data_IF_861795424233
#
_entry.id   IF_861795424233
#
_cell.length_a   1.000
_cell.length_b   1.000
_cell.length_c   1.000
_cell.angle_alpha   90.00
_cell.angle_beta   90.00
_cell.angle_gamma   90.00
#
_symmetry.space_group_name_H-M   'P 1'
#
loop_
_entity.id
_entity.type
_entity.pdbx_description
1 polymer ?
#
# COMPACT_ATOMS: atom_id res chain seq x y z
N UNK A 1 -2.86 1.46 19.19
CA UNK A 1 -3.39 2.83 18.23
C UNK A 1 -2.40 4.13 17.75
N UNK A 2 -1.63 4.55 17.09
CA UNK A 2 -0.67 5.81 16.87
C UNK A 2 -1.54 6.85 16.47
N UNK A 3 -1.26 7.80 16.77
CA UNK A 3 -1.70 8.93 16.35
C UNK A 3 -0.39 9.82 16.09
N UNK A 4 -0.61 10.86 14.69
CA UNK A 4 0.31 11.33 13.63
C UNK A 4 -0.32 12.82 13.36
N UNK A 5 0.09 13.71 13.73
CA UNK A 5 0.17 14.98 12.88
C UNK A 5 1.28 15.61 11.99
N UNK A 6 0.87 15.77 11.15
CA UNK A 6 1.98 16.18 9.53
C UNK A 6 1.60 17.76 9.72
N UNK A 7 2.21 18.30 9.51
CA UNK A 7 2.48 19.78 8.93
C UNK A 7 1.79 19.63 7.11
N UNK A 8 1.96 19.43 6.48
CA UNK A 8 1.57 19.43 5.34
C UNK A 8 0.26 18.53 4.86
N UNK A 9 -0.42 17.76 5.66
CA UNK A 9 -1.29 17.02 5.60
C UNK A 9 -2.37 16.74 7.04
N UNK A 10 -2.05 17.04 8.05
CA UNK A 10 -3.10 17.21 9.30
C UNK A 10 -3.14 15.86 10.01
N UNK A 11 -4.13 15.38 10.88
CA UNK A 11 -4.24 14.34 11.62
C UNK A 11 -4.10 13.29 11.24
N UNK A 12 -4.20 12.49 11.79
CA UNK A 12 -4.08 10.56 11.62
C UNK A 12 -3.93 9.71 12.48
N UNK A 13 -4.83 9.10 12.29
CA UNK A 13 -5.16 7.51 13.30
C UNK A 13 -4.72 6.49 12.69
N UNK A 14 -4.28 5.40 13.51
CA UNK A 14 -3.89 4.02 13.05
C UNK A 14 -4.12 3.31 13.86
N UNK A 15 -5.65 3.00 14.36
CA UNK A 15 -5.99 1.92 15.65
C UNK A 15 -5.57 0.44 15.05
N UNK A 16 -5.14 -0.32 15.59
CA UNK A 16 -4.63 -1.52 15.88
C UNK A 16 -5.13 -2.65 16.36
N UNK A 17 -6.08 -3.92 16.16
CA UNK A 17 -6.74 -4.16 17.00
C UNK A 17 -6.53 -5.81 16.76
N UNK A 18 -6.52 -6.51 17.53
CA UNK A 18 -5.65 -8.30 17.41
C UNK A 18 -5.99 -9.09 18.52
N UNK A 19 -7.01 -10.14 18.16
CA UNK A 19 -7.36 -11.07 19.00
C UNK A 19 -7.31 -12.23 18.79
N UNK A 20 -6.08 -12.90 20.15
CA UNK A 20 -6.16 -14.61 19.84
C UNK A 20 -7.08 -15.56 20.57
N UNK A 21 -7.71 -16.48 20.26
CA UNK A 21 -8.30 -17.37 20.88
C UNK A 21 -8.12 -18.79 21.32
N UNK A 22 -7.85 -19.17 21.80
CA UNK A 22 -7.32 -20.70 21.38
C UNK A 22 -8.97 -21.55 22.04
N UNK A 23 -9.26 -22.66 20.87
CA UNK A 23 -10.33 -22.84 21.17
C UNK A 23 -9.34 -24.57 22.21
N UNK A 24 -8.74 -24.78 21.92
CA UNK A 24 -8.12 -25.62 22.46
C UNK A 24 -6.26 -25.83 22.75
N UNK A 25 -5.25 -26.36 23.36
CA UNK A 25 -4.10 -26.17 23.21
C UNK A 25 -3.58 -26.38 21.98
N UNK A 26 -3.68 -26.99 20.79
CA UNK A 26 -3.63 -27.43 19.57
C UNK A 26 -4.34 -26.19 18.65
N UNK A 27 -5.60 -25.73 18.96
CA UNK A 27 -6.00 -25.09 17.91
C UNK A 27 -5.97 -24.04 18.20
N UNK A 28 -6.01 -22.33 17.45
CA UNK A 28 -5.99 -21.01 17.81
C UNK A 28 -6.51 -20.84 16.62
N UNK A 29 -7.52 -19.51 16.88
CA UNK A 29 -7.77 -18.71 15.63
C UNK A 29 -7.23 -17.34 16.24
N UNK A 30 -6.94 -16.52 15.33
CA UNK A 30 -6.45 -15.01 15.30
C UNK A 30 -6.90 -14.01 14.73
N UNK A 31 -7.67 -13.37 14.67
CA UNK A 31 -8.46 -12.00 14.23
C UNK A 31 -7.30 -10.62 14.68
N UNK A 32 -7.34 -9.91 13.21
CA UNK A 32 -6.39 -8.95 13.10
C UNK A 32 -6.82 -7.78 12.38
N UNK A 33 -7.05 -6.56 12.79
CA UNK A 33 -7.53 -5.44 12.43
C UNK A 33 -6.63 -4.46 12.11
N UNK A 34 -5.89 -3.64 11.29
CA UNK A 34 -5.31 -2.38 11.20
C UNK A 34 -6.11 -1.50 10.33
N UNK A 35 -5.60 -0.50 10.54
CA UNK A 35 -5.58 0.78 9.28
C UNK A 35 -3.93 1.55 9.76
N UNK A 36 -3.23 1.59 8.79
CA UNK A 36 -2.21 2.27 8.26
C UNK A 36 -2.44 3.19 7.11
N UNK A 37 -1.64 3.98 7.18
CA UNK A 37 -1.95 5.97 5.99
C UNK A 37 -0.44 5.74 5.57
N UNK A 38 -0.46 6.24 4.60
CA UNK A 38 0.89 6.56 3.31
C UNK A 38 0.36 8.34 3.35
N UNK A 39 1.40 8.77 3.67
CA UNK A 39 1.57 10.34 3.17
C UNK A 39 2.17 10.77 2.00
N UNK A 40 1.90 11.56 1.13
CA UNK A 40 2.00 11.48 0.01
C UNK A 40 3.71 12.31 -0.27
N UNK A 41 4.32 12.17 -1.24
CA UNK A 41 5.68 12.13 -1.04
C UNK A 41 6.27 13.80 -1.66
N UNK A 42 7.03 14.44 -1.28
CA UNK A 42 7.60 15.87 -1.85
C UNK A 42 7.09 16.11 -2.88
N UNK A 43 7.34 15.13 -4.13
CA UNK A 43 7.49 14.95 -5.62
C UNK A 43 6.10 15.15 -5.95
N UNK A 44 5.23 14.40 -5.23
CA UNK A 44 3.94 14.26 -5.66
C UNK A 44 3.58 15.65 -5.51
N UNK A 45 3.66 16.12 -4.03
CA UNK A 45 2.47 17.21 -3.76
C UNK A 45 3.23 18.37 -4.42
N UNK A 46 5.16 18.68 -4.54
CA UNK A 46 4.98 20.05 -4.88
C UNK A 46 6.43 20.02 -5.95
N UNK A 47 6.02 19.17 -6.80
CA UNK A 47 6.82 19.39 -8.18
C UNK A 47 6.55 20.46 -8.58
N UNK A 48 7.86 21.13 -9.33
CA UNK A 48 7.61 22.19 -9.96
C UNK A 48 9.17 22.49 -10.81
N UNK A 49 8.81 21.00 -12.03
CA UNK A 49 9.81 21.07 -13.19
C UNK A 49 9.82 21.58 -14.45
N UNK A 50 10.62 21.92 -15.12
CA UNK A 50 10.98 22.70 -16.71
C UNK A 50 12.08 21.77 -17.23
N UNK A 51 11.71 21.56 -18.72
CA UNK A 51 12.70 20.67 -19.59
C UNK A 51 13.94 21.45 -19.48
N UNK A 52 14.55 21.67 -19.47
CA UNK A 52 16.21 22.41 -20.50
C UNK A 52 16.51 21.78 -21.82
N UNK A 53 15.93 21.98 -23.04
CA UNK A 53 15.84 21.33 -24.27
C UNK A 53 17.79 22.13 -24.90
N UNK A 54 18.68 21.33 -25.18
CA UNK A 54 19.91 22.00 -25.83
C UNK A 54 20.17 20.65 -27.03
N UNK A 55 20.64 21.71 -28.08
CA UNK A 55 20.96 21.13 -29.39
C UNK A 55 19.59 21.54 -30.24
N UNK A 56 19.15 22.56 -30.32
CA UNK A 56 18.08 22.82 -31.26
C UNK A 56 18.70 22.99 -32.47
N UNK A 57 18.10 21.77 -33.53
CA UNK A 57 18.77 22.04 -35.20
C UNK A 57 18.03 23.52 -36.22
N UNK A 58 16.88 24.10 -35.27
CA UNK A 58 16.19 25.75 -36.00
C UNK A 58 16.41 26.31 -34.62
N UNK A 59 17.45 27.40 -33.77
CA UNK A 59 17.50 28.28 -33.22
C UNK A 59 17.28 29.28 -32.98
N UNK A 60 16.14 29.63 -32.32
CA UNK A 60 15.69 30.76 -32.72
C UNK A 60 16.73 32.05 -31.74
N UNK A 61 16.66 33.03 -32.47
CA UNK A 61 17.42 34.43 -32.01
C UNK A 61 18.68 33.76 -31.51
N UNK A 62 19.57 32.38 -32.54
CA UNK A 62 20.65 32.55 -32.17
C UNK A 62 20.39 31.49 -30.97
N UNK A 63 19.94 31.19 -30.02
CA UNK A 63 19.54 30.47 -28.79
C UNK A 63 20.09 28.43 -28.83
N UNK A 64 20.82 28.30 -28.95
CA UNK A 64 20.93 26.66 -29.01
C UNK A 64 20.54 25.60 -27.78
N UNK A 65 19.85 26.23 -27.20
CA UNK A 65 18.72 25.99 -25.76
C UNK A 65 17.81 27.37 -25.58
N UNK A 66 16.92 26.04 -24.72
CA UNK A 66 15.41 26.65 -24.44
C UNK A 66 14.94 26.09 -23.81
N UNK A 67 14.13 26.84 -22.35
CA UNK A 67 13.14 25.85 -21.80
C UNK A 67 11.94 25.63 -22.01
N UNK A 68 11.71 24.59 -22.00
CA UNK A 68 10.29 23.92 -22.24
C UNK A 68 9.29 24.72 -21.86
N UNK A 69 8.18 24.78 -22.30
CA UNK A 69 7.40 25.90 -21.87
C UNK A 69 5.96 25.36 -20.77
N UNK A 70 6.37 24.10 -20.68
CA UNK A 70 5.10 23.06 -20.03
C UNK A 70 6.15 22.86 -18.65
N UNK A 71 5.90 24.33 -17.52
CA UNK A 71 5.57 23.39 -16.34
C UNK A 71 4.65 22.72 -15.32
N UNK A 72 5.35 21.75 -15.05
CA UNK A 72 4.12 20.61 -14.27
C UNK A 72 4.59 21.36 -13.20
N UNK A 73 3.11 21.17 -12.03
CA UNK A 73 2.75 21.61 -10.83
C UNK A 73 2.44 20.60 -10.33
N UNK A 74 3.07 19.86 -9.19
CA UNK A 74 2.30 19.18 -8.30
C UNK A 74 0.80 19.87 -7.52
N UNK A 75 -0.21 19.22 -6.92
CA UNK A 75 -1.23 19.76 -6.56
C UNK A 75 -1.50 20.13 -5.10
N UNK A 76 -0.46 20.32 -4.61
CA UNK A 76 -0.40 21.16 -3.42
C UNK A 76 -1.75 20.53 -1.99
N UNK A 77 -2.40 19.74 -2.71
CA UNK A 77 -3.39 19.54 -1.86
C UNK A 77 -3.96 17.74 -1.99
N UNK A 78 -2.60 16.88 -1.91
CA UNK A 78 -2.89 15.47 -2.04
C UNK A 78 -3.34 15.03 -0.50
N UNK A 79 -4.24 14.38 -0.71
CA UNK A 79 -4.73 13.47 0.84
C UNK A 79 -3.96 12.80 1.00
N UNK A 80 -3.79 12.13 2.26
CA UNK A 80 -3.18 10.70 2.77
C UNK A 80 -3.75 9.17 2.05
N UNK A 81 -3.58 8.54 1.81
CA UNK A 81 -4.03 6.97 1.21
C UNK A 81 -3.80 6.27 2.39
N UNK A 82 -5.24 5.75 2.65
CA UNK A 82 -5.45 4.83 3.62
C UNK A 82 -5.85 3.72 3.25
N UNK A 83 -5.27 2.63 4.24
CA UNK A 83 -5.18 1.39 3.59
C UNK A 83 -5.89 0.73 5.40
N UNK A 84 -7.11 -0.07 4.63
CA UNK A 84 -7.87 -1.38 5.89
C UNK A 84 -7.33 -2.15 5.39
N UNK A 85 -6.93 -3.41 6.70
CA UNK A 85 -6.60 -4.78 6.54
C UNK A 85 -7.34 -5.39 7.79
N UNK A 86 -7.81 -6.43 7.30
CA UNK A 86 -9.02 -7.59 7.93
C UNK A 86 -8.10 -9.35 8.11
N UNK A 87 -7.47 -9.53 8.83
CA UNK A 87 -7.19 -10.96 8.88
C UNK A 87 -7.59 -11.68 9.44
N UNK A 88 -7.91 -12.78 9.82
CA UNK A 88 -8.98 -13.98 9.87
C UNK A 88 -7.53 -15.34 9.75
N UNK A 89 -6.99 -16.14 10.96
CA UNK A 89 -6.11 -16.88 10.81
C UNK A 89 -6.39 -18.06 11.40
N UNK A 90 -6.72 -19.06 11.44
CA UNK A 90 -6.85 -20.32 11.88
C UNK A 90 -5.47 -21.57 11.99
N UNK A 91 -5.16 -21.47 12.85
CA UNK A 91 -3.71 -22.63 13.85
C UNK A 91 -4.27 -23.76 13.95
N UNK A 92 -3.67 -24.80 13.72
CA UNK A 92 -4.82 -26.21 14.26
C UNK A 92 -3.34 -27.52 14.07
N UNK A 93 -3.20 -28.27 14.98
CA UNK A 93 -2.17 -29.11 15.23
C UNK A 93 -2.97 -30.67 15.36
N UNK A 94 -2.98 -31.82 14.40
CA UNK A 94 -3.88 -32.77 14.47
C UNK A 94 -2.72 -33.83 14.65
N UNK A 95 -2.99 -34.14 16.04
CA UNK A 95 -1.88 -35.31 16.36
C UNK A 95 -1.65 -36.18 16.13
N UNK A 96 -3.13 -37.16 15.88
CA UNK A 96 -3.31 -38.20 15.09
C UNK A 96 -2.74 -38.64 13.96
N UNK A 97 -2.52 -37.48 13.23
CA UNK A 97 -1.74 -37.93 11.94
C UNK A 97 -0.46 -37.09 11.88
N UNK A 98 0.19 -36.32 12.57
CA UNK A 98 1.40 -35.52 12.79
C UNK A 98 1.13 -34.20 11.67
N UNK A 99 -0.18 -33.65 11.45
CA UNK A 99 -0.07 -32.62 10.50
C UNK A 99 -0.50 -31.36 11.87
N UNK A 100 0.13 -29.96 11.31
CA UNK A 100 -0.08 -28.36 11.40
C UNK A 100 -0.68 -28.27 9.75
N UNK A 101 -1.62 -27.30 10.43
CA UNK A 101 -2.23 -26.61 9.08
C UNK A 101 -2.51 -24.84 9.94
N UNK A 102 -1.81 -24.32 9.00
CA UNK A 102 -2.42 -22.65 9.15
C UNK A 102 -3.53 -22.35 8.01
N UNK A 103 -4.28 -21.53 8.19
CA UNK A 103 -5.00 -20.92 7.16
C UNK A 103 -5.36 -19.57 7.54
N UNK A 104 -4.95 -18.10 6.60
CA UNK A 104 -5.24 -17.11 7.06
C UNK A 104 -6.03 -16.91 5.81
N UNK A 105 -6.92 -15.98 5.76
CA UNK A 105 -8.04 -15.22 5.30
C UNK A 105 -7.21 -13.53 5.10
N UNK A 106 -7.41 -13.21 4.30
CA UNK A 106 -7.10 -11.35 4.25
C UNK A 106 -7.94 -10.53 3.25
N UNK A 107 -8.50 -9.61 3.90
CA UNK A 107 -8.89 -8.16 2.99
C UNK A 107 -8.01 -7.10 3.38
N UNK A 108 -7.67 -6.30 2.02
CA UNK A 108 -7.09 -5.44 2.31
C UNK A 108 -7.36 -4.36 1.55
N UNK A 109 -8.20 -2.89 1.55
CA UNK A 109 -8.67 -1.92 0.97
C UNK A 109 -7.82 -0.64 1.07
N UNK A 110 -7.47 0.16 -0.08
CA UNK A 110 -6.55 1.02 -0.25
C UNK A 110 -7.48 2.14 -0.98
N UNK A 111 -7.87 3.27 0.00
CA UNK A 111 -8.66 4.48 -0.76
C UNK A 111 -7.63 5.61 -0.97
N UNK A 112 -8.10 6.61 -1.77
CA UNK A 112 -7.72 8.02 -1.92
C UNK A 112 -6.06 7.06 -2.70
N UNK A 113 -5.57 6.47 -3.38
CA UNK A 113 -4.83 6.20 -3.87
C UNK A 113 -4.27 7.34 -4.68
N UNK A 114 -2.85 7.29 -4.70
CA UNK A 114 -2.58 8.76 -5.50
C UNK A 114 -2.43 8.34 -7.04
N UNK A 115 -3.41 8.50 -8.11
CA UNK A 115 -3.11 8.14 -9.25
C UNK A 115 -2.53 9.03 -10.29
N UNK A 116 -1.58 9.32 -10.93
CA UNK A 116 -0.88 10.12 -12.10
C UNK A 116 -0.97 9.13 -13.16
N UNK A 117 -1.63 10.28 -14.34
CA UNK A 117 -1.64 9.67 -15.95
C UNK A 117 -0.54 10.19 -16.13
N UNK A 118 0.95 9.00 -16.34
CA UNK A 118 1.91 9.81 -17.13
C UNK A 118 2.13 9.99 -18.63
N UNK A 119 1.28 11.63 -17.87
CA UNK A 119 1.21 12.90 -19.42
C UNK A 119 2.07 13.82 -19.61
N UNK A 120 3.34 13.89 -20.33
CA UNK A 120 4.30 14.88 -20.26
C UNK A 120 3.78 16.54 -20.19
N UNK A 121 2.30 17.09 -20.33
CA UNK A 121 1.48 17.65 -20.78
C UNK A 121 0.47 17.90 -19.48
N UNK A 122 0.18 16.84 -18.69
CA UNK A 122 -1.17 16.82 -17.44
C UNK A 122 -0.51 15.78 -16.44
N UNK A 123 0.43 16.00 -15.55
CA UNK A 123 0.21 15.83 -14.05
C UNK A 123 -0.59 16.37 -13.60
N UNK A 124 -2.03 15.99 -13.53
CA UNK A 124 -2.92 16.33 -11.99
C UNK A 124 -2.96 14.66 -11.09
N UNK A 125 -2.09 14.39 -9.86
CA UNK A 125 -2.07 13.70 -9.76
C UNK A 125 -3.87 13.62 -8.70
N UNK A 126 -4.20 12.79 -8.45
CA UNK A 126 -5.51 12.80 -7.44
C UNK A 126 -5.70 11.72 -6.90
N UNK A 127 -6.24 11.78 -5.77
CA UNK A 127 -6.52 10.91 -4.67
C UNK A 127 -7.90 9.90 -5.35
N UNK A 128 -8.30 9.87 -6.97
CA UNK A 128 -9.66 9.58 -7.10
C UNK A 128 -9.74 7.66 -7.20
N UNK A 129 -8.67 7.23 -6.77
CA UNK A 129 -8.40 5.56 -7.47
C UNK A 129 -8.50 4.93 -5.94
N UNK A 130 -8.71 3.95 -6.36
CA UNK A 130 -9.01 2.45 -4.96
C UNK A 130 -8.52 1.16 -5.22
N UNK A 131 -7.93 0.45 -4.46
CA UNK A 131 -7.24 -0.92 -4.89
C UNK A 131 -8.12 -1.84 -3.98
N UNK A 132 -8.28 -3.21 -4.19
CA UNK A 132 -8.60 -3.89 -3.18
C UNK A 132 -8.01 -4.78 -3.41
N UNK A 133 -7.37 -5.83 -2.36
CA UNK A 133 -6.92 -7.58 -2.71
C UNK A 133 -7.20 -8.24 -1.17
N UNK A 134 -7.89 -9.15 -1.57
CA UNK A 134 -8.83 -10.68 -0.89
C UNK A 134 -7.76 -11.36 -1.29
N UNK A 135 -7.48 -12.84 -0.19
CA UNK A 135 -7.32 -13.84 -0.59
C UNK A 135 -7.09 -14.48 0.75
N UNK A 136 -6.86 -16.03 0.18
CA UNK A 136 -6.22 -17.07 1.27
C UNK A 136 -4.97 -17.44 0.86
N UNK A 137 -3.95 -17.67 1.68
CA UNK A 137 -3.00 -18.35 2.42
C UNK A 137 -2.52 -19.45 3.25
N UNK A 138 -2.48 -20.66 2.76
CA UNK A 138 -2.58 -22.20 3.42
C UNK A 138 -1.03 -22.55 3.74
N UNK A 139 -0.70 -22.84 4.98
CA UNK A 139 0.50 -23.65 5.34
C UNK A 139 0.18 -25.04 5.71
N UNK A 140 0.49 -25.83 5.59
CA UNK A 140 0.69 -27.39 5.93
C UNK A 140 2.14 -28.03 6.30
N UNK A 141 1.90 -28.46 7.04
CA UNK A 141 3.70 -29.08 7.85
C UNK A 141 2.86 -30.77 8.19
N UNK A 142 3.49 -31.59 7.97
CA UNK A 142 3.24 -32.85 7.75
C UNK A 142 4.34 -34.09 8.62
N UNK A 143 4.47 -34.25 9.76
CA UNK A 143 5.28 -35.35 9.94
C UNK A 143 4.85 -36.79 8.67
N UNK A 144 5.34 -37.26 8.16
CA UNK A 144 5.24 -38.57 8.18
C UNK A 144 5.48 -39.53 9.14
N UNK A 145 4.78 -40.78 9.49
CA UNK A 145 5.45 -41.79 10.03
C UNK A 145 5.27 -43.83 9.55
N UNK A 146 5.99 -44.23 10.41
CA UNK A 146 5.06 -45.69 9.81
C UNK A 146 3.84 -46.17 9.89
N UNK A 147 3.38 -45.47 10.79
CA UNK A 147 1.66 -45.49 11.35
C UNK A 147 0.88 -45.06 10.30
N UNK A 148 1.46 -44.39 8.87
CA UNK A 148 0.49 -44.15 7.93
C UNK A 148 0.65 -44.96 6.97
N UNK A 149 1.34 -46.08 6.82
CA UNK A 149 1.44 -47.29 5.80
C UNK A 149 0.48 -48.34 5.67
#
# INVERSE_FOLDING_TARGET
AMYENAQLTGDSLTPRFAVNYLINPRHGLRAVYSEAIRSPDMFENNVNWSYRVTNLDSPTYGQTSGQYFVKTRGPGNLDKERMRSRELGYNGFFTDIGLSVDVKLFYDEITSMVSSPLRNNQYIASNANSARFSGSETQLDWHLSAADR
#
